data_IF_314482662723
#
_entry.id   IF_314482662723
#
_cell.length_a   1.000
_cell.length_b   1.000
_cell.length_c   1.000
_cell.angle_alpha   90.00
_cell.angle_beta   90.00
_cell.angle_gamma   90.00
#
_symmetry.space_group_name_H-M   'P 1'
#
loop_
_entity.id
_entity.type
_entity.pdbx_description
1 polymer ?
#
# COMPACT_ATOMS: atom_id res chain seq x y z
N UNK A 1 3.77 20.61 6.19
CA UNK A 1 3.74 19.65 7.50
C UNK A 1 4.69 19.44 8.72
N UNK A 2 4.34 20.56 9.51
CA UNK A 2 5.38 20.83 10.48
C UNK A 2 5.46 20.09 11.66
N UNK A 3 4.61 19.28 11.68
CA UNK A 3 4.61 17.89 12.68
C UNK A 3 5.08 16.61 11.75
N UNK A 4 5.62 17.08 10.80
CA UNK A 4 5.88 15.44 10.18
C UNK A 4 4.95 14.71 10.46
N UNK A 5 5.21 13.38 10.22
CA UNK A 5 4.00 11.60 10.38
C UNK A 5 3.87 11.75 12.02
N UNK A 6 4.37 12.38 12.88
CA UNK A 6 3.68 12.47 14.11
C UNK A 6 3.16 13.11 14.62
N UNK A 7 2.08 13.97 13.42
CA UNK A 7 1.30 15.37 13.91
C UNK A 7 0.10 14.20 14.46
N UNK A 8 -0.78 13.50 13.35
CA UNK A 8 -1.80 12.76 13.75
C UNK A 8 -1.67 11.90 14.67
N UNK A 9 -0.61 11.03 14.81
CA UNK A 9 -0.65 10.04 16.27
C UNK A 9 -0.57 11.22 17.30
N UNK A 10 0.36 12.53 17.40
CA UNK A 10 0.41 12.96 18.93
C UNK A 10 -0.97 13.74 18.79
N UNK A 11 -1.96 14.05 17.90
CA UNK A 11 -3.16 14.21 17.85
C UNK A 11 -4.09 13.24 18.43
N UNK A 12 -3.93 11.93 18.21
CA UNK A 12 -4.82 10.87 18.62
C UNK A 12 -4.27 9.98 19.59
N UNK A 13 -3.18 10.14 20.53
CA UNK A 13 -2.82 9.72 21.72
C UNK A 13 -3.07 10.89 23.01
N UNK A 14 -2.97 12.06 22.35
CA UNK A 14 -3.43 12.91 23.68
C UNK A 14 -4.71 13.58 24.13
N UNK A 15 -5.43 13.01 23.08
CA UNK A 15 -6.99 13.96 23.32
C UNK A 15 -7.83 12.27 22.87
N UNK A 16 -9.31 12.38 23.72
CA UNK A 16 -10.28 11.50 23.85
C UNK A 16 -10.45 11.55 22.61
N UNK A 17 -10.83 10.58 21.65
CA UNK A 17 -11.64 10.50 20.33
C UNK A 17 -12.77 11.06 19.67
N UNK A 18 -13.02 11.25 18.76
CA UNK A 18 -14.13 11.51 17.70
C UNK A 18 -15.22 11.09 18.11
N UNK A 19 -15.33 10.08 18.80
CA UNK A 19 -16.87 9.10 19.18
C UNK A 19 -17.48 9.94 20.04
N UNK A 20 -18.08 10.96 19.81
CA UNK A 20 -19.01 12.03 20.90
C UNK A 20 -19.21 13.42 19.72
N UNK A 21 -20.41 14.05 20.70
CA UNK A 21 -21.15 14.58 20.07
C UNK A 21 -20.39 15.89 19.67
N UNK A 22 -19.11 16.70 20.56
CA UNK A 22 -18.21 17.63 20.58
C UNK A 22 -16.99 17.32 20.82
N UNK A 23 -15.95 17.08 19.85
CA UNK A 23 -14.50 16.92 19.75
C UNK A 23 -13.66 18.57 19.47
N UNK A 24 -12.34 18.27 20.06
CA UNK A 24 -11.28 19.88 19.33
C UNK A 24 -10.53 19.23 18.55
N UNK A 25 -10.41 20.16 16.94
CA UNK A 25 -9.42 19.92 16.45
C UNK A 25 -8.32 20.84 16.47
N UNK A 26 -6.94 20.35 17.00
CA UNK A 26 -6.06 21.58 16.97
C UNK A 26 -5.48 22.13 15.30
N UNK A 27 -5.41 23.18 15.13
CA UNK A 27 -4.57 23.62 14.14
C UNK A 27 -5.76 23.34 12.74
N UNK A 28 -7.18 23.80 12.68
CA UNK A 28 -8.60 23.39 12.46
C UNK A 28 -8.13 23.84 10.68
N UNK A 29 -7.11 24.93 10.45
CA UNK A 29 -7.44 25.06 9.45
C UNK A 29 -6.42 24.69 8.36
N UNK A 30 -5.39 23.70 8.92
CA UNK A 30 -4.45 22.49 8.45
C UNK A 30 -5.16 21.56 8.46
N UNK A 31 -6.33 21.23 9.43
CA UNK A 31 -6.60 19.74 9.98
C UNK A 31 -8.12 19.68 8.91
N UNK A 32 -8.55 20.70 8.77
CA UNK A 32 -10.22 20.61 7.85
C UNK A 32 -10.33 20.68 6.75
N UNK A 33 -11.17 20.64 6.14
CA UNK A 33 -11.64 21.25 4.78
C UNK A 33 -12.93 21.21 4.39
N UNK A 34 -13.62 22.47 3.40
CA UNK A 34 -14.86 22.12 3.33
C UNK A 34 -15.43 20.90 2.64
N UNK A 35 -16.02 19.62 2.48
CA UNK A 35 -16.64 19.43 1.77
C UNK A 35 -17.41 19.61 0.66
N UNK A 36 -17.06 19.54 -0.67
CA UNK A 36 -17.49 20.11 -1.52
C UNK A 36 -18.77 19.46 -1.90
N UNK A 37 -19.63 20.74 -2.59
CA UNK A 37 -21.19 20.00 -1.86
C UNK A 37 -21.60 18.59 -3.41
N UNK A 38 -20.97 18.19 -4.43
CA UNK A 38 -21.02 17.22 -4.90
C UNK A 38 -20.59 15.57 -4.67
N UNK A 39 -19.95 15.61 -3.25
CA UNK A 39 -19.50 14.62 -2.45
C UNK A 39 -19.77 14.24 -1.88
N UNK A 40 -20.77 12.94 -1.22
CA UNK A 40 -21.28 12.63 -0.22
C UNK A 40 -20.53 12.21 0.96
N UNK A 41 -20.82 12.12 2.11
CA UNK A 41 -20.32 12.29 3.25
C UNK A 41 -19.85 10.72 3.29
N UNK A 42 -20.50 9.76 2.70
CA UNK A 42 -20.36 8.28 2.82
C UNK A 42 -18.70 8.24 1.58
N UNK A 43 -18.87 8.59 0.77
CA UNK A 43 -17.55 8.60 -0.24
C UNK A 43 -16.71 9.51 0.36
N UNK A 44 -16.53 10.89 0.97
CA UNK A 44 -15.44 11.69 1.71
C UNK A 44 -15.13 11.16 3.01
N UNK A 45 -15.29 9.53 3.37
CA UNK A 45 -14.91 8.94 4.79
C UNK A 45 -13.70 8.16 4.21
N UNK A 46 -13.27 8.13 2.70
CA UNK A 46 -12.14 7.64 2.79
C UNK A 46 -11.21 8.52 1.99
N UNK A 47 -11.39 9.57 2.08
CA UNK A 47 -10.49 10.71 1.21
C UNK A 47 -9.38 11.34 2.59
N UNK A 48 -9.87 10.93 3.80
CA UNK A 48 -9.02 11.10 4.88
C UNK A 48 -8.20 10.48 5.08
N UNK A 49 -7.80 9.21 4.40
CA UNK A 49 -6.94 7.84 4.66
C UNK A 49 -6.45 7.03 3.97
N UNK A 50 -7.84 6.50 3.65
CA UNK A 50 -7.70 5.20 2.65
C UNK A 50 -6.98 5.61 1.21
N UNK A 51 -7.93 6.82 0.49
CA UNK A 51 -7.70 6.81 -0.68
C UNK A 51 -5.79 7.78 -0.75
N UNK A 52 -5.53 8.59 -0.08
CA UNK A 52 -4.42 9.05 -0.07
C UNK A 52 -3.46 8.16 0.63
N UNK A 53 -3.41 7.50 1.63
CA UNK A 53 -2.58 6.19 1.39
C UNK A 53 -2.00 5.43 0.85
N UNK A 54 -3.38 4.38 -0.08
CA UNK A 54 -3.46 3.80 -0.87
C UNK A 54 -2.21 4.64 -2.21
N UNK A 55 -2.32 6.06 -2.46
CA UNK A 55 -1.62 6.56 -3.66
C UNK A 55 -0.53 7.01 -3.39
N UNK A 56 -0.29 6.98 -1.95
CA UNK A 56 1.25 7.18 -1.24
C UNK A 56 1.76 5.96 -1.58
N UNK A 57 1.18 4.61 -1.34
CA UNK A 57 2.25 3.81 -1.62
C UNK A 57 2.76 3.81 -3.39
N UNK A 58 1.78 3.77 -4.06
CA UNK A 58 2.09 4.01 -5.49
C UNK A 58 3.68 5.02 -5.60
N UNK A 59 3.38 6.09 -5.12
CA UNK A 59 4.67 7.09 -5.38
C UNK A 59 5.75 5.99 -4.55
N UNK A 60 5.67 5.62 -3.06
CA UNK A 60 6.80 5.01 -2.95
C UNK A 60 7.56 4.54 -3.57
N UNK A 61 6.34 3.54 -3.90
CA UNK A 61 7.09 2.54 -5.43
C UNK A 61 8.10 2.97 -6.55
N UNK A 62 7.19 4.48 -6.48
CA UNK A 62 7.78 4.88 -8.25
C UNK A 62 7.28 4.08 -8.92
N UNK A 63 5.95 3.79 -9.18
CA UNK A 63 5.21 3.31 -10.26
C UNK A 63 5.30 3.85 -11.21
N UNK A 64 5.40 3.34 -12.78
CA UNK A 64 5.38 3.90 -13.85
C UNK A 64 4.58 3.62 -14.91
N UNK A 65 4.25 4.25 -15.85
CA UNK A 65 3.73 3.63 -17.32
C UNK A 65 4.65 2.34 -17.99
N UNK A 66 3.96 1.44 -17.76
CA UNK A 66 3.88 0.18 -18.49
C UNK A 66 4.93 -0.84 -17.73
N UNK A 67 5.27 -0.92 -15.91
CA UNK A 67 5.12 -1.57 -14.75
C UNK A 67 4.27 -2.85 -14.95
N UNK A 68 4.77 -3.81 -14.51
CA UNK A 68 3.94 -4.76 -13.38
C UNK A 68 4.03 -4.66 -12.30
N UNK A 69 3.50 -4.62 -11.56
CA UNK A 69 3.19 -4.37 -10.37
C UNK A 69 2.43 -4.91 -8.98
N UNK A 70 3.12 -5.64 -8.13
CA UNK A 70 2.16 -6.62 -6.92
C UNK A 70 1.63 -5.54 -5.90
N UNK A 71 0.49 -5.37 -4.96
CA UNK A 71 -0.27 -5.10 -4.51
C UNK A 71 -0.33 -6.01 -3.25
N UNK A 72 0.16 -6.53 -2.23
CA UNK A 72 0.23 -7.20 -0.84
C UNK A 72 -0.60 -6.84 -0.07
N UNK A 73 -2.01 -7.28 0.07
CA UNK A 73 -3.17 -6.78 0.86
C UNK A 73 -4.05 -5.82 0.11
N UNK A 74 -5.39 -6.41 -0.43
CA UNK A 74 -6.15 -5.46 -0.94
C UNK A 74 -7.81 -5.29 -0.03
N UNK A 75 -7.23 -5.13 1.43
CA UNK A 75 -8.13 -4.64 2.29
C UNK A 75 -8.13 -3.06 1.63
N UNK A 76 -9.40 -2.07 1.98
CA UNK A 76 -9.19 0.01 1.70
C UNK A 76 -8.13 0.19 0.89
N UNK A 77 -7.38 0.39 1.64
CA UNK A 77 -5.38 0.86 1.16
C UNK A 77 -5.26 0.35 -0.25
N UNK A 78 -5.17 -1.15 -0.10
CA UNK A 78 -5.07 -1.45 -1.01
C UNK A 78 -5.39 -1.65 -2.17
N UNK A 79 -6.59 -1.44 -2.46
CA UNK A 79 -7.88 -1.35 -3.43
C UNK A 79 -7.62 0.38 -4.07
N UNK A 80 -7.76 0.94 -2.95
CA UNK A 80 -6.75 2.46 -3.63
C UNK A 80 -5.52 2.47 -3.99
N UNK A 81 -4.53 1.60 -3.76
CA UNK A 81 -3.09 1.26 -4.07
C UNK A 81 -3.11 0.70 -5.67
N UNK A 82 -4.26 -0.52 -5.99
CA UNK A 82 -5.08 -0.79 -6.94
C UNK A 82 -5.34 0.31 -8.15
N UNK A 83 -5.99 0.79 -7.75
CA UNK A 83 -6.47 2.30 -8.37
C UNK A 83 -5.55 3.35 -8.46
N UNK A 84 -4.80 3.77 -8.12
CA UNK A 84 -3.47 4.42 -8.42
C UNK A 84 -2.14 3.46 -9.24
N UNK A 85 -2.53 2.67 -9.14
CA UNK A 85 -1.11 2.43 -10.32
C UNK A 85 -1.88 2.08 -11.51
N UNK A 86 -3.37 1.73 -11.57
CA UNK A 86 -3.86 2.10 -12.64
C UNK A 86 -4.07 2.98 -13.36
N UNK A 87 -4.19 4.20 -12.58
CA UNK A 87 -3.99 5.80 -12.91
C UNK A 87 -2.86 5.90 -13.60
N UNK A 88 -1.58 5.11 -12.69
CA UNK A 88 -0.35 5.59 -13.36
C UNK A 88 0.19 5.08 -14.64
N UNK A 89 -0.73 4.03 -15.02
CA UNK A 89 -0.40 3.92 -16.27
C UNK A 89 0.53 2.20 -16.32
N UNK A 90 0.05 1.49 -14.99
CA UNK A 90 0.91 -0.11 -14.82
C UNK A 90 0.08 -1.12 -15.96
N UNK A 91 0.91 -1.60 -16.67
CA UNK A 91 0.69 -2.62 -17.93
C UNK A 91 -0.25 -3.59 -16.92
N UNK A 92 0.34 -4.04 -15.92
CA UNK A 92 -0.35 -5.42 -15.28
C UNK A 92 0.08 -4.93 -13.66
N UNK A 93 -1.50 -5.42 -13.27
CA UNK A 93 -1.36 -5.47 -11.51
C UNK A 93 -1.99 -7.01 -11.24
N UNK A 94 -1.08 -7.22 -10.18
CA UNK A 94 -1.48 -8.55 -9.46
C UNK A 94 -1.89 -8.17 -8.11
N UNK A 95 -2.67 -8.78 -7.58
CA UNK A 95 -3.34 -8.31 -6.29
C UNK A 95 -3.64 -9.67 -5.66
N UNK A 96 -3.00 -9.45 -3.90
CA UNK A 96 -2.97 -10.49 -3.10
C UNK A 96 -3.95 -10.05 -2.03
N UNK A 97 -4.61 -10.95 -2.16
CA UNK A 97 -6.10 -11.19 -1.06
C UNK A 97 -6.80 -12.37 -1.57
N UNK A 98 -7.92 -12.85 -0.70
CA UNK A 98 -8.95 -13.75 -0.52
C UNK A 98 -10.36 -13.39 -0.34
N UNK A 99 -10.58 -12.25 0.49
CA UNK A 99 -12.08 -11.77 0.51
C UNK A 99 -12.96 -11.65 -0.81
N UNK A 100 -13.48 -12.48 -1.28
CA UNK A 100 -14.71 -12.44 -2.39
C UNK A 100 -14.67 -10.52 -2.80
N UNK A 101 -15.71 -10.08 -2.12
CA UNK A 101 -15.63 -8.49 -2.44
C UNK A 101 -14.64 -7.91 -2.33
N UNK A 102 -13.53 -7.68 -2.06
CA UNK A 102 -11.88 -7.14 -2.20
C UNK A 102 -11.82 -7.63 -3.48
N UNK A 103 -11.27 -8.52 -4.15
CA UNK A 103 -11.31 -9.38 -5.23
C UNK A 103 -11.88 -8.66 -6.21
N UNK A 104 -13.71 -8.54 -6.00
CA UNK A 104 -14.28 -7.50 -7.36
C UNK A 104 -14.52 -6.12 -6.97
N UNK A 105 -14.33 -5.50 -6.36
CA UNK A 105 -13.52 -4.15 -6.22
C UNK A 105 -12.36 -4.23 -7.01
N UNK A 106 -11.05 -4.94 -6.64
CA UNK A 106 -9.83 -4.39 -7.29
C UNK A 106 -9.97 -5.28 -8.85
N UNK A 107 -10.54 -6.06 -9.13
CA UNK A 107 -10.79 -5.92 -10.60
C UNK A 107 -11.76 -4.89 -11.50
N UNK A 108 -12.23 -4.18 -10.68
CA UNK A 108 -13.15 -2.65 -11.17
C UNK A 108 -12.06 -1.59 -10.69
N UNK A 109 -11.21 -1.88 -10.03
CA UNK A 109 -10.08 -0.97 -10.00
C UNK A 109 -8.83 -1.18 -11.24
N UNK A 110 -8.94 -2.28 -11.60
CA UNK A 110 -7.79 -2.19 -12.53
C UNK A 110 -6.68 -3.49 -12.19
N UNK A 111 -6.72 -4.50 -11.26
CA UNK A 111 -6.40 -5.32 -10.96
C UNK A 111 -6.75 -6.85 -11.87
N UNK A 112 -5.59 -7.66 -12.70
CA UNK A 112 -6.24 -8.50 -14.06
C UNK A 112 -5.50 -9.98 -13.71
N UNK A 113 -4.97 -10.11 -12.05
CA UNK A 113 -4.44 -11.46 -11.94
C UNK A 113 -4.58 -11.29 -10.31
N UNK A 114 -4.75 -12.41 -9.44
CA UNK A 114 -5.10 -12.53 -7.69
C UNK A 114 -4.24 -13.40 -7.67
N UNK A 115 -3.63 -13.28 -6.74
CA UNK A 115 -3.07 -14.60 -5.81
C UNK A 115 -3.40 -14.77 -4.17
N UNK A 116 -4.03 -15.98 -4.20
CA UNK A 116 -4.60 -16.49 -2.62
C UNK A 116 -3.17 -16.66 -1.58
N UNK A 117 -2.70 -15.77 -0.90
CA UNK A 117 -1.54 -16.34 0.16
C UNK A 117 -2.15 -17.65 1.02
N UNK A 118 -3.45 -18.50 1.04
CA UNK A 118 -3.68 -19.70 1.18
C UNK A 118 -3.17 -20.85 0.06
N UNK A 119 -2.84 -20.48 -1.28
CA UNK A 119 -2.48 -21.28 -1.86
C UNK A 119 -1.16 -21.75 -2.11
N UNK A 120 -0.19 -21.04 -1.32
CA UNK A 120 0.91 -21.22 -1.36
C UNK A 120 1.77 -19.91 -0.69
N UNK A 121 3.27 -19.64 -1.24
CA UNK A 121 3.91 -18.67 -1.01
C UNK A 121 3.19 -17.21 -1.94
N UNK A 122 3.51 -16.09 -1.01
CA UNK A 122 3.07 -15.09 -2.62
C UNK A 122 4.35 -15.04 -4.08
N UNK A 123 5.36 -14.90 -3.72
CA UNK A 123 6.58 -14.82 -4.66
C UNK A 123 6.92 -16.24 -5.22
N UNK A 124 6.11 -17.60 -5.11
CA UNK A 124 6.49 -18.73 -6.10
C UNK A 124 5.30 -18.65 -7.36
N UNK A 125 4.36 -18.28 -6.49
CA UNK A 125 2.95 -17.69 -7.40
C UNK A 125 3.14 -16.48 -8.17
N UNK A 126 4.18 -15.48 -7.81
CA UNK A 126 4.57 -14.14 -8.69
C UNK A 126 5.39 -14.66 -9.79
N UNK A 127 6.40 -15.39 -9.22
CA UNK A 127 7.46 -16.00 -10.08
C UNK A 127 6.86 -17.39 -11.39
N UNK A 128 5.88 -17.99 -10.72
CA UNK A 128 5.31 -18.72 -11.88
C UNK A 128 4.35 -17.84 -12.85
N UNK A 129 3.78 -17.02 -12.42
CA UNK A 129 2.83 -16.09 -13.18
C UNK A 129 3.72 -14.74 -14.43
N UNK A 130 4.84 -14.66 -13.75
CA UNK A 130 5.75 -13.59 -14.39
C UNK A 130 7.65 -14.62 -15.23
N UNK A 131 6.85 -15.92 -15.58
CA UNK A 131 8.00 -16.98 -16.06
C UNK A 131 9.25 -16.54 -15.33
N UNK A 132 9.56 -16.61 -14.09
CA UNK A 132 10.59 -16.65 -13.06
C UNK A 132 11.18 -14.88 -13.48
N UNK A 133 10.26 -14.14 -13.70
CA UNK A 133 11.06 -12.88 -13.74
C UNK A 133 11.47 -11.91 -12.62
N UNK A 134 9.77 -11.63 -12.02
CA UNK A 134 9.22 -11.27 -10.86
C UNK A 134 8.72 -9.92 -11.46
N UNK A 135 7.96 -9.24 -10.19
CA UNK A 135 7.74 -8.08 -10.78
C UNK A 135 8.39 -6.30 -10.78
N UNK A 136 8.08 -5.33 -11.52
CA UNK A 136 8.80 -3.92 -11.26
C UNK A 136 8.77 -3.13 -10.51
N UNK A 137 7.10 -3.33 -9.58
CA UNK A 137 6.94 -2.67 -8.46
C UNK A 137 6.16 -3.70 -7.52
N UNK A 138 6.64 -3.15 -6.03
CA UNK A 138 5.66 -3.87 -5.18
C UNK A 138 5.11 -2.93 -3.91
N UNK A 139 3.66 -2.82 -3.74
CA UNK A 139 3.23 -2.17 -2.91
C UNK A 139 2.93 -3.03 -1.65
N UNK A 140 2.90 -2.77 -0.73
CA UNK A 140 2.70 -3.51 0.91
C UNK A 140 1.82 -2.76 1.26
N UNK A 141 0.69 -3.05 1.19
CA UNK A 141 -0.89 -2.44 1.87
C UNK A 141 -1.40 -3.16 3.00
N UNK A 142 -0.40 -4.13 3.57
CA UNK A 142 -1.30 -5.27 4.34
C UNK A 142 -0.25 -6.30 4.56
N UNK A 143 -0.35 -7.37 5.44
CA UNK A 143 0.29 -8.22 6.26
C UNK A 143 1.21 -7.81 7.53
N UNK A 144 1.92 -8.69 7.88
CA UNK A 144 3.01 -8.78 8.90
C UNK A 144 4.87 -8.32 8.72
N UNK A 145 5.09 -8.34 9.31
CA UNK A 145 7.09 -7.94 9.45
C UNK A 145 7.60 -9.55 7.92
N UNK A 146 6.47 -10.46 7.95
CA UNK A 146 6.90 -11.40 6.88
C UNK A 146 6.34 -11.03 5.34
N UNK A 147 5.79 -10.22 5.74
CA UNK A 147 5.64 -10.01 3.77
C UNK A 147 6.48 -9.25 3.39
N UNK A 148 7.35 -8.56 3.99
CA UNK A 148 8.54 -8.03 3.33
C UNK A 148 9.89 -9.10 2.32
N UNK A 149 9.87 -10.43 2.65
CA UNK A 149 10.79 -10.83 2.42
C UNK A 149 9.85 -11.39 1.30
N UNK A 150 8.91 -12.11 1.16
CA UNK A 150 7.95 -12.03 0.04
C UNK A 150 8.34 -11.01 -0.92
N UNK A 151 7.58 -9.47 -0.89
CA UNK A 151 8.02 -8.57 -1.62
C UNK A 151 9.19 -8.56 -2.32
N UNK A 152 10.49 -8.86 -1.51
CA UNK A 152 12.17 -8.85 -1.74
C UNK A 152 12.26 -10.05 -2.91
N UNK A 153 11.78 -10.89 -2.65
CA UNK A 153 11.77 -12.34 -3.15
C UNK A 153 10.83 -12.17 -4.93
N UNK A 154 9.47 -11.34 -4.57
CA UNK A 154 9.28 -11.24 -6.14
C UNK A 154 9.49 -10.06 -6.65
N UNK A 155 10.47 -9.28 -6.41
CA UNK A 155 11.28 -8.20 -7.37
C UNK A 155 11.76 -8.23 -7.81
N UNK A 156 12.08 -7.96 -9.02
CA UNK A 156 12.78 -7.52 -9.89
C UNK A 156 14.13 -6.96 -9.45
N UNK A 157 15.74 -6.92 -10.18
CA UNK A 157 16.55 -6.53 -9.69
C UNK A 157 15.88 -4.82 -10.41
N UNK A 158 16.70 -3.87 -9.61
CA UNK A 158 16.35 -2.51 -9.93
C UNK A 158 14.60 -1.85 -9.51
N UNK A 159 14.11 -3.21 -8.84
CA UNK A 159 12.78 -2.75 -8.64
C UNK A 159 12.65 -2.15 -7.43
N UNK A 160 11.24 -1.35 -6.99
CA UNK A 160 11.20 -0.67 -5.77
C UNK A 160 9.87 -1.12 -4.96
N UNK A 161 9.91 -1.02 -3.83
CA UNK A 161 8.64 -1.51 -2.83
C UNK A 161 8.25 -0.22 -2.09
N UNK A 162 6.99 -0.09 -2.14
CA UNK A 162 6.50 1.04 -1.27
C UNK A 162 5.83 0.11 -0.23
N UNK A 163 6.11 0.76 0.83
CA UNK A 163 5.50 0.58 2.36
C UNK A 163 4.20 1.22 2.68
N UNK A 164 2.87 1.25 2.93
CA UNK A 164 2.05 2.04 3.55
C UNK A 164 1.52 1.44 4.40
N UNK A 165 1.93 0.26 4.94
CA UNK A 165 1.56 -0.88 6.42
C UNK A 165 1.97 -1.09 7.17
N UNK A 166 1.19 -0.90 8.50
CA UNK A 166 1.96 -1.00 9.65
C UNK A 166 2.26 -2.61 10.22
N UNK A 167 3.54 -2.85 10.17
CA UNK A 167 3.89 -4.04 9.74
C UNK A 167 3.66 -4.99 11.11
N UNK A 168 2.89 -5.04 11.97
CA UNK A 168 2.31 -4.92 13.28
C UNK A 168 3.59 -5.08 14.52
N UNK A 169 3.78 -6.25 15.27
CA UNK A 169 4.53 -6.28 16.45
C UNK A 169 5.78 -6.91 16.60
N UNK A 170 5.91 -7.00 15.03
CA UNK A 170 7.63 -7.87 14.93
C UNK A 170 9.17 -7.01 15.60
N UNK A 171 10.02 -7.22 15.59
CA UNK A 171 11.34 -6.40 16.11
C UNK A 171 12.02 -6.57 15.11
N UNK A 172 11.89 -7.12 13.73
CA UNK A 172 12.70 -7.42 12.90
C UNK A 172 12.30 -7.32 11.12
N UNK A 173 12.15 -6.54 10.10
CA UNK A 173 11.64 -7.32 8.80
C UNK A 173 12.98 -7.86 8.62
N UNK A 174 12.67 -8.62 8.23
CA UNK A 174 13.93 -9.90 7.60
C UNK A 174 13.70 -9.49 6.05
N UNK A 175 15.50 -8.88 5.36
CA UNK A 175 15.44 -9.21 4.02
C UNK A 175 16.86 -9.92 3.51
N UNK A 176 16.22 -10.70 3.05
CA UNK A 176 16.56 -12.12 2.25
C UNK A 176 17.68 -11.71 1.20
N UNK A 177 19.16 -12.25 1.43
CA UNK A 177 20.31 -11.59 1.44
C UNK A 177 20.70 -12.02 -0.27
N UNK A 178 20.71 -13.08 -0.37
CA UNK A 178 20.37 -13.48 -2.45
C UNK A 178 19.64 -12.48 -3.33
N UNK A 179 18.36 -12.58 -2.98
CA UNK A 179 17.35 -12.62 -3.30
C UNK A 179 17.42 -11.22 -3.37
N UNK A 180 17.79 -10.16 -2.48
CA UNK A 180 18.42 -8.68 -2.04
C UNK A 180 19.37 -8.44 -3.43
N UNK A 181 19.89 -9.05 -4.33
CA UNK A 181 21.44 -9.29 -4.60
C UNK A 181 22.56 -8.95 -4.40
N UNK A 182 22.53 -9.66 -3.27
CA UNK A 182 23.85 -9.51 -2.56
C UNK A 182 23.96 -8.08 -1.87
N UNK A 183 23.16 -7.24 -1.92
CA UNK A 183 23.01 -5.47 -1.82
C UNK A 183 23.42 -5.15 -2.66
N UNK A 184 23.12 -5.64 -3.91
CA UNK A 184 23.79 -5.04 -5.13
C UNK A 184 23.20 -4.91 -6.30
N UNK A 185 21.64 -5.45 -6.08
CA UNK A 185 20.79 -5.83 -7.01
C UNK A 185 19.89 -4.93 -7.39
N UNK A 186 20.37 -3.67 -6.99
CA UNK A 186 20.04 -1.98 -6.66
C UNK A 186 18.00 -2.30 -6.22
N UNK A 187 17.61 -3.18 -5.47
CA UNK A 187 16.84 -2.81 -4.96
C UNK A 187 16.50 -2.10 -4.15
N UNK A 188 14.92 -1.35 -4.01
CA UNK A 188 15.03 0.23 -2.90
C UNK A 188 13.59 -0.60 -1.75
N UNK A 189 13.76 0.18 -1.30
CA UNK A 189 12.57 0.15 -0.18
C UNK A 189 12.32 1.48 0.37
N UNK A 190 11.03 1.98 -0.02
CA UNK A 190 10.63 3.29 0.75
C UNK A 190 9.09 2.89 1.52
N UNK A 191 9.23 3.69 2.70
CA UNK A 191 7.67 3.52 3.80
C UNK A 191 8.00 4.83 4.23
N UNK A 192 6.31 5.34 4.37
CA UNK A 192 6.13 6.19 5.31
C UNK A 192 4.26 6.68 5.45
N UNK A 193 4.26 7.27 6.52
CA UNK A 193 2.91 7.61 6.25
C UNK A 193 2.94 8.93 5.42
N UNK A 194 1.52 8.62 4.76
CA UNK A 194 0.92 9.69 4.27
C UNK A 194 1.49 11.16 4.72
N UNK A 195 1.89 12.12 3.77
CA UNK A 195 2.39 13.12 4.09
C UNK A 195 1.36 14.21 4.26
#
# INVERSE_FOLDING_TARGET
>A
HSGGMLAGWKFSNFKDGVFSEYFHVNDADGNLALLPDNITPVDACMLSDMVPTGFHGVELADVQFGDTVLVIGIGPVGLMAVAGANLRGASRIIAVGTRPACVEAAKGYGAVDFISYKDGTIEDQVLAMTGGKGVDKVIVAGGGCETFESAVKALKPGGKIGNVNYLGSGTYVNIPRAEWGVGMGHKQINGGLMP
#
